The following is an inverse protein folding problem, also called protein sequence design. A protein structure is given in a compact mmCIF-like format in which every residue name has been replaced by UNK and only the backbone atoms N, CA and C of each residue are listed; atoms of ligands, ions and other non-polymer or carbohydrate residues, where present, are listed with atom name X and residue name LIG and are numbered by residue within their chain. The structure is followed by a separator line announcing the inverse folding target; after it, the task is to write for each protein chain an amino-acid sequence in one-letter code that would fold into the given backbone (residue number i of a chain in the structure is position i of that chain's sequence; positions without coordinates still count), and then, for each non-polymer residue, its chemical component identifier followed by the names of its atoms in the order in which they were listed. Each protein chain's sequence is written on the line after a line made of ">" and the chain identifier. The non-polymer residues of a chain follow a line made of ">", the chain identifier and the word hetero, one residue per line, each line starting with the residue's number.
data_IF_202144872241
#
_entry.id   IF_202144872241
#
_cell.length_a   1.000
_cell.length_b   1.000
_cell.length_c   1.000
_cell.angle_alpha   90.00
_cell.angle_beta   90.00
_cell.angle_gamma   90.00
#
_symmetry.space_group_name_H-M   'P 1'
#
loop_
_entity.id
_entity.type
_entity.pdbx_description
1 polymer ?
#
# COMPACT_ATOMS: atom_id res chain seq x y z
N UNK A 1 -7.35 19.82 -15.99
CA UNK A 1 -7.56 19.68 -14.53
C UNK A 1 -6.01 20.28 -14.15
N UNK A 2 -6.26 21.38 -13.43
CA UNK A 2 -5.04 22.08 -12.72
C UNK A 2 -4.96 21.53 -10.97
N UNK A 3 -4.92 19.99 -10.96
CA UNK A 3 -5.30 19.54 -9.59
C UNK A 3 -4.18 18.84 -9.42
N UNK A 4 -3.24 18.55 -8.41
CA UNK A 4 -2.14 18.14 -7.45
C UNK A 4 -2.83 16.93 -6.54
N UNK A 5 -2.08 15.53 -6.57
CA UNK A 5 -2.47 14.64 -5.15
C UNK A 5 -1.37 14.54 -5.25
N UNK A 6 -1.00 14.27 -3.87
CA UNK A 6 -0.02 13.27 -3.29
C UNK A 6 0.23 11.93 -3.06
N UNK A 7 0.63 11.00 -3.84
CA UNK A 7 1.09 9.17 -3.35
C UNK A 7 2.32 9.28 -2.81
N UNK A 8 1.87 7.89 -1.96
CA UNK A 8 2.82 7.40 -1.20
C UNK A 8 3.07 5.98 -1.92
N UNK A 9 4.60 5.56 -2.17
CA UNK A 9 5.17 4.47 -3.07
C UNK A 9 5.60 3.52 -2.35
N UNK A 10 5.74 2.48 -1.81
CA UNK A 10 6.47 1.89 -0.87
C UNK A 10 6.55 0.29 -1.58
N UNK A 11 8.20 -0.05 -1.27
CA UNK A 11 8.58 -1.18 -2.04
C UNK A 11 8.72 -2.17 -1.08
N UNK A 12 8.50 -2.86 -1.03
CA UNK A 12 9.19 -4.51 -0.30
C UNK A 12 10.08 -5.05 -1.04
N UNK A 13 11.19 -5.11 -0.58
CA UNK A 13 12.66 -5.28 -0.91
C UNK A 13 13.28 -6.91 -0.27
N UNK A 14 12.56 -7.58 0.42
CA UNK A 14 12.77 -8.79 1.07
C UNK A 14 12.24 -10.13 0.48
N UNK A 15 11.27 -9.84 -0.47
CA UNK A 15 10.95 -11.01 -1.27
C UNK A 15 12.25 -11.78 -2.66
N UNK A 16 12.67 -12.51 -1.73
CA UNK A 16 13.75 -13.45 -2.78
C UNK A 16 13.33 -13.57 -4.27
N UNK A 17 14.20 -13.70 -5.42
CA UNK A 17 14.36 -13.75 -6.60
C UNK A 17 13.22 -15.71 -6.47
N UNK A 18 13.61 -16.54 -5.83
CA UNK A 18 13.31 -17.38 -5.91
C UNK A 18 12.32 -18.16 -4.57
N UNK A 19 11.31 -18.72 -4.78
CA UNK A 19 10.28 -19.18 -3.84
C UNK A 19 9.57 -18.61 -2.89
N UNK A 20 9.82 -18.33 -1.94
CA UNK A 20 8.89 -17.66 -0.44
C UNK A 20 9.93 -16.83 -0.11
N UNK A 21 9.55 -16.13 1.38
CA UNK A 21 10.67 -15.53 2.59
C UNK A 21 9.60 -17.03 3.57
N UNK A 22 11.19 -17.44 4.53
CA UNK A 22 11.61 -18.35 5.38
C UNK A 22 10.35 -18.02 6.22
N UNK A 23 10.29 -16.71 6.23
CA UNK A 23 9.48 -15.95 7.53
C UNK A 23 8.15 -14.99 7.21
N UNK A 24 7.31 -14.84 7.04
CA UNK A 24 6.04 -13.68 6.99
C UNK A 24 6.50 -12.28 8.14
N UNK A 25 7.22 -12.51 8.91
CA UNK A 25 7.54 -11.74 9.86
C UNK A 25 7.61 -9.91 9.18
N UNK A 26 8.61 -9.90 8.18
CA UNK A 26 9.04 -8.24 7.24
C UNK A 26 7.75 -8.18 6.49
N UNK A 27 7.03 -9.26 6.34
CA UNK A 27 5.90 -8.94 4.94
C UNK A 27 4.89 -8.46 6.00
N UNK A 28 4.97 -8.86 6.87
CA UNK A 28 3.47 -8.40 8.04
C UNK A 28 3.46 -7.05 8.24
N UNK A 29 5.15 -6.71 8.97
CA UNK A 29 5.65 -5.58 9.23
C UNK A 29 5.61 -4.87 7.95
N UNK A 30 5.62 -4.79 6.78
CA UNK A 30 5.29 -4.17 5.94
C UNK A 30 4.08 -3.71 5.70
N UNK A 31 2.75 -4.46 5.79
CA UNK A 31 1.36 -4.86 5.94
C UNK A 31 1.31 -3.69 6.61
N UNK A 32 1.85 -3.52 7.91
CA UNK A 32 1.06 -2.67 9.05
C UNK A 32 1.85 -1.01 8.61
N UNK A 33 2.98 -1.03 8.30
CA UNK A 33 3.19 0.19 7.45
C UNK A 33 2.18 0.91 6.52
N UNK A 34 2.15 -0.23 5.61
CA UNK A 34 1.41 0.43 4.62
C UNK A 34 -0.42 0.95 5.07
N UNK A 35 -1.03 0.01 5.80
CA UNK A 35 -2.25 -0.07 6.55
C UNK A 35 -2.24 1.90 7.31
N UNK A 36 -1.08 1.57 8.31
CA UNK A 36 -0.69 3.26 8.92
C UNK A 36 -0.84 4.31 7.65
N UNK A 37 0.25 4.27 6.95
CA UNK A 37 0.49 5.26 5.28
C UNK A 37 -1.00 4.94 4.91
N UNK A 38 -1.85 4.29 4.76
CA UNK A 38 -3.26 4.27 4.01
C UNK A 38 -4.47 5.51 5.28
N UNK A 39 -4.40 4.99 6.47
CA UNK A 39 -4.91 5.84 7.39
C UNK A 39 -4.44 7.38 7.70
N UNK A 40 -3.18 7.51 7.24
CA UNK A 40 -2.61 9.11 7.65
C UNK A 40 -2.98 9.88 6.20
N UNK A 41 -2.95 9.19 5.25
CA UNK A 41 -3.39 10.45 4.31
C UNK A 41 -5.24 9.84 3.76
N UNK A 42 -5.47 9.58 4.56
CA UNK A 42 -7.19 9.07 4.31
C UNK A 42 -7.54 10.60 5.53
N UNK A 43 -6.80 10.70 6.61
CA UNK A 43 -7.09 11.64 7.78
C UNK A 43 -6.38 12.90 6.96
N UNK A 44 -5.64 12.89 6.18
CA UNK A 44 -5.61 13.87 5.46
C UNK A 44 -6.08 15.01 4.63
N UNK A 45 -6.95 14.31 3.96
CA UNK A 45 -7.91 14.62 3.24
C UNK A 45 -9.29 15.06 3.92
N UNK A 46 -9.36 14.83 5.31
CA UNK A 46 -10.27 15.49 5.88
C UNK A 46 -11.61 15.22 5.49
N UNK A 47 -12.82 15.83 5.10
CA UNK A 47 -13.93 15.98 4.58
C UNK A 47 -14.23 15.58 3.39
N UNK A 48 -13.46 16.01 2.37
CA UNK A 48 -13.31 15.84 0.61
C UNK A 48 -13.35 14.49 0.34
N UNK A 49 -13.34 13.78 1.39
CA UNK A 49 -13.35 11.84 0.90
C UNK A 49 -14.63 11.57 0.90
N UNK A 50 -15.47 11.45 -0.13
CA UNK A 50 -16.89 11.58 0.03
C UNK A 50 -16.93 9.67 -0.10
N UNK A 51 -15.70 8.52 -0.09
CA UNK A 51 -15.76 6.97 -0.86
C UNK A 51 -15.66 6.43 0.26
N UNK A 52 -15.48 4.70 0.08
CA UNK A 52 -15.44 4.48 1.21
C UNK A 52 -14.47 4.49 2.35
N UNK A 53 -15.06 4.12 3.90
CA UNK A 53 -14.61 4.66 4.77
C UNK A 53 -12.95 3.95 5.77
N UNK A 54 -12.48 3.60 4.70
CA UNK A 54 -10.85 3.02 4.59
C UNK A 54 -10.14 3.62 3.84
N UNK A 55 -10.98 4.57 3.35
CA UNK A 55 -9.95 5.56 1.98
C UNK A 55 -10.01 4.98 0.52
N UNK A 56 -9.50 5.80 -0.25
CA UNK A 56 -9.41 4.83 -1.78
C UNK A 56 -8.53 3.82 -1.95
N UNK A 57 -8.66 2.69 -3.18
CA UNK A 57 -8.15 1.78 -3.33
C UNK A 57 -6.46 1.83 -3.06
N UNK A 58 -6.11 0.34 -2.34
CA UNK A 58 -4.50 0.59 -2.42
C UNK A 58 -4.37 -0.16 -4.05
N UNK A 59 -3.15 0.45 -4.20
CA UNK A 59 -2.17 -0.15 -5.87
C UNK A 59 -1.56 -0.89 -5.40
N UNK A 60 -1.81 -2.35 -5.56
CA UNK A 60 -0.58 -3.21 -5.31
C UNK A 60 -0.31 -3.79 -6.82
N UNK A 61 1.20 -4.10 -7.00
CA UNK A 61 1.43 -5.02 -8.28
C UNK A 61 2.77 -6.02 -7.43
N UNK A 62 3.00 -6.72 -8.74
CA UNK A 62 4.24 -7.17 -8.56
C UNK A 62 5.05 -7.52 -10.10
N UNK A 63 4.93 -8.44 -10.84
CA UNK A 63 5.86 -8.29 -12.10
C UNK A 63 4.22 -8.69 -13.31
N UNK A 64 3.53 -9.77 -12.79
CA UNK A 64 2.43 -10.02 -13.38
C UNK A 64 1.07 -9.75 -12.55
N UNK A 65 1.16 -9.45 -11.30
CA UNK A 65 -0.05 -8.70 -10.73
C UNK A 65 -1.01 -9.75 -9.84
N UNK A 66 -0.29 -11.24 -9.65
CA UNK A 66 -1.47 -12.36 -9.67
C UNK A 66 -0.32 -13.22 -8.26
N UNK A 67 0.71 -12.77 -8.06
CA UNK A 67 1.57 -14.18 -7.23
C UNK A 67 1.95 -13.36 -6.08
N UNK A 68 3.14 -12.47 -6.19
CA UNK A 68 3.00 -11.81 -4.49
C UNK A 68 2.34 -10.28 -4.49
N UNK A 69 1.35 -9.99 -5.40
CA UNK A 69 0.34 -8.76 -5.17
C UNK A 69 -0.62 -9.55 -4.14
#
# INVERSE_FOLDING_TARGET
>A
TEESREVCHMLYTAWPDYGVPQSARALLQFLQLVRQQQNKLLASRGDTWAGHPRGPPIVVHCSAGIGRT
#
